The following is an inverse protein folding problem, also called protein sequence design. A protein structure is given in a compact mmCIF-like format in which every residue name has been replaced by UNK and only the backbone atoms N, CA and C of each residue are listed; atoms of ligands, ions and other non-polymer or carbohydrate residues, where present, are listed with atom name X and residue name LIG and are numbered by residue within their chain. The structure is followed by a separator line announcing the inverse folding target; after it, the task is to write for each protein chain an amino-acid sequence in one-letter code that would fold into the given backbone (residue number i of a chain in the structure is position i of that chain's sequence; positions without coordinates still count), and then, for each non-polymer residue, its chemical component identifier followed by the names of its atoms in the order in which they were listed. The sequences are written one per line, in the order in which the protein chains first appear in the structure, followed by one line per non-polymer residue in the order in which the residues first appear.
data_IF_602800706335
#
_entry.id   IF_602800706335
#
_cell.length_a   1.000
_cell.length_b   1.000
_cell.length_c   1.000
_cell.angle_alpha   90.00
_cell.angle_beta   90.00
_cell.angle_gamma   90.00
#
_symmetry.space_group_name_H-M   'P 1'
#
loop_
_entity.id
_entity.type
_entity.pdbx_description
1 polymer ?
#
# COMPACT_ATOMS: atom_id res chain seq x y z
N UNK A 1 -7.81 -17.40 30.93
CA UNK A 1 -7.01 -16.02 31.29
C UNK A 1 -5.71 -15.56 30.61
N UNK A 2 -4.75 -16.91 30.42
CA UNK A 2 -3.83 -16.82 29.76
C UNK A 2 -3.11 -16.54 28.55
N UNK A 3 -3.86 -16.59 27.51
CA UNK A 3 -4.25 -15.87 26.32
C UNK A 3 -4.08 -14.18 25.92
N UNK A 4 -4.23 -13.52 26.71
CA UNK A 4 -4.61 -12.20 26.29
C UNK A 4 -2.99 -11.63 27.14
N UNK A 5 -2.73 -12.36 27.98
CA UNK A 5 -1.65 -11.87 28.89
C UNK A 5 -0.09 -12.48 28.15
N UNK A 6 -0.32 -13.40 27.45
CA UNK A 6 0.46 -14.32 26.22
C UNK A 6 0.58 -13.18 24.96
N UNK A 7 -0.37 -12.87 24.89
CA UNK A 7 -0.39 -11.94 23.84
C UNK A 7 0.35 -10.66 23.60
N UNK A 8 -0.05 -9.96 24.78
CA UNK A 8 0.52 -8.81 25.77
C UNK A 8 1.85 -8.78 25.69
N UNK A 9 2.29 -9.57 26.11
CA UNK A 9 3.98 -9.73 26.53
C UNK A 9 4.87 -9.76 25.46
N UNK A 10 4.42 -10.27 24.52
CA UNK A 10 4.87 -10.93 23.39
C UNK A 10 4.63 -9.19 22.54
N UNK A 11 4.18 -8.16 22.44
CA UNK A 11 4.18 -7.20 21.84
C UNK A 11 5.02 -5.82 21.81
N UNK A 12 5.44 -5.92 20.84
CA UNK A 12 6.34 -4.55 20.64
C UNK A 12 5.86 -3.14 20.90
N UNK A 13 5.14 -2.85 21.87
CA UNK A 13 4.66 -1.57 22.31
C UNK A 13 5.13 -0.63 21.26
N UNK A 14 6.64 -0.30 20.72
CA UNK A 14 7.01 0.49 19.98
C UNK A 14 6.58 0.84 18.91
N UNK A 15 6.38 -0.76 18.42
CA UNK A 15 6.27 -1.15 17.08
C UNK A 15 4.68 -0.85 16.97
N UNK A 16 3.68 -0.97 17.91
CA UNK A 16 2.54 -0.70 17.85
C UNK A 16 2.15 0.83 17.98
N UNK A 17 2.77 1.62 18.75
CA UNK A 17 2.71 3.12 18.83
C UNK A 17 2.94 3.71 17.18
N UNK A 18 4.31 3.18 16.66
CA UNK A 18 4.72 3.48 15.26
C UNK A 18 3.31 3.26 13.97
N UNK A 19 3.02 2.10 14.30
CA UNK A 19 1.63 1.56 13.29
C UNK A 19 0.76 2.26 13.65
N UNK A 20 0.83 2.80 14.58
CA UNK A 20 -0.36 3.50 14.94
C UNK A 20 -0.67 5.00 14.39
N UNK A 21 0.80 5.97 14.69
CA UNK A 21 1.10 6.66 14.23
C UNK A 21 1.11 7.32 12.47
N UNK A 22 1.70 5.80 11.76
CA UNK A 22 2.26 5.58 10.24
C UNK A 22 -0.05 5.63 9.70
N UNK A 23 -0.43 4.82 10.15
CA UNK A 23 -1.81 5.00 10.29
C UNK A 23 -2.61 5.88 9.96
N UNK A 24 -2.42 6.92 11.59
CA UNK A 24 -3.18 8.01 11.31
C UNK A 24 -2.75 9.50 10.47
N UNK A 25 -1.20 9.20 10.02
CA UNK A 25 -0.44 10.03 9.06
C UNK A 25 -1.14 9.71 7.78
N UNK A 26 -1.14 8.20 7.32
CA UNK A 26 -2.08 7.71 5.68
C UNK A 26 -3.31 8.29 5.96
N UNK A 27 -3.91 7.97 6.62
CA UNK A 27 -5.19 8.51 6.93
C UNK A 27 -5.50 9.76 6.30
N UNK A 28 -4.82 10.89 7.43
CA UNK A 28 -4.69 12.03 6.99
C UNK A 28 -3.88 12.46 5.37
N UNK A 29 -3.09 11.55 4.59
CA UNK A 29 -2.68 12.24 3.30
C UNK A 29 -3.30 11.59 3.10
N UNK A 30 -4.37 10.55 2.82
CA UNK A 30 -5.71 10.08 2.05
C UNK A 30 -6.54 10.88 1.76
N UNK A 31 -6.68 12.04 3.02
CA UNK A 31 -7.62 13.02 2.80
C UNK A 31 -7.36 13.91 1.87
N UNK A 32 -6.19 14.48 2.11
CA UNK A 32 -5.82 15.58 1.60
C UNK A 32 -5.83 14.80 -0.23
N UNK A 33 -5.01 14.03 -0.62
CA UNK A 33 -5.40 13.28 -1.40
C UNK A 33 -7.14 13.40 -2.29
N UNK A 34 -8.12 13.20 -1.51
CA UNK A 34 -9.39 13.38 -1.81
C UNK A 34 -9.30 14.61 -2.42
N UNK A 35 -9.21 15.89 -1.62
CA UNK A 35 -9.27 17.40 -1.98
C UNK A 35 -8.45 17.82 -3.07
N UNK A 36 -7.44 17.20 -3.72
CA UNK A 36 -6.29 17.81 -4.50
C UNK A 36 -6.88 17.15 -5.78
N UNK A 37 -7.50 15.70 -5.49
CA UNK A 37 -8.40 15.04 -6.68
C UNK A 37 -9.53 16.16 -7.23
N UNK A 38 -10.40 16.31 -6.07
CA UNK A 38 -11.65 16.72 -6.57
C UNK A 38 -11.30 18.45 -6.96
N UNK A 39 -10.24 19.32 -6.61
CA UNK A 39 -9.89 20.92 -6.65
C UNK A 39 -9.11 20.49 -8.40
N UNK A 40 -8.21 19.28 -8.92
CA UNK A 40 -7.96 18.85 -10.02
C UNK A 40 -9.67 18.66 -11.03
N UNK A 41 -10.47 18.26 -10.70
CA UNK A 41 -11.33 17.45 -11.15
C UNK A 41 -12.32 18.59 -11.94
N UNK A 42 -12.43 19.98 -11.07
CA UNK A 42 -12.91 21.29 -10.70
C UNK A 42 -12.08 22.17 -11.39
N UNK A 43 -11.36 21.98 -11.82
CA UNK A 43 -9.91 22.99 -12.71
C UNK A 43 -10.08 22.19 -14.16
N UNK A 44 -10.34 21.19 -14.42
CA UNK A 44 -10.07 20.69 -15.82
C UNK A 44 -11.37 20.48 -16.72
N UNK A 45 -12.30 19.92 -15.56
CA UNK A 45 -13.37 19.50 -16.50
C UNK A 45 -14.52 20.63 -16.09
N UNK A 46 -15.09 20.95 -16.96
CA UNK A 46 -15.96 22.14 -17.34
C UNK A 46 -17.26 22.31 -16.02
N UNK A 47 -17.63 23.00 -15.00
CA UNK A 47 -18.70 22.85 -14.35
C UNK A 47 -20.24 22.84 -15.10
N UNK A 48 -20.31 21.33 -15.38
CA UNK A 48 -21.90 20.78 -15.88
C UNK A 48 -22.37 20.69 -13.99
N UNK A 49 -23.85 21.43 -14.39
CA UNK A 49 -24.32 21.53 -13.05
C UNK A 49 -25.38 20.00 -12.90
N UNK A 50 -24.96 19.15 -13.69
CA UNK A 50 -25.40 18.04 -13.52
C UNK A 50 -24.81 16.80 -13.19
N UNK A 51 -25.56 15.71 -12.67
CA UNK A 51 -25.49 14.53 -12.12
C UNK A 51 -24.44 13.60 -12.87
N UNK A 52 -24.31 14.09 -14.14
CA UNK A 52 -23.29 13.50 -15.07
C UNK A 52 -21.94 13.64 -14.86
N UNK A 53 -22.04 15.31 -14.26
CA UNK A 53 -20.10 15.56 -13.96
C UNK A 53 -20.08 14.45 -12.23
N UNK A 54 -20.38 14.59 -12.04
CA UNK A 54 -19.88 13.87 -10.40
C UNK A 54 -19.73 12.10 -11.12
N UNK A 55 -20.91 11.77 -11.96
CA UNK A 55 -20.27 10.27 -12.19
C UNK A 55 -18.91 10.41 -13.29
N UNK A 56 -19.01 11.22 -13.75
CA UNK A 56 -17.44 11.12 -14.78
C UNK A 56 -16.42 11.41 -13.87
N UNK A 57 -16.25 12.14 -13.00
CA UNK A 57 -15.03 12.75 -12.00
C UNK A 57 -15.29 11.06 -10.86
N UNK A 58 -16.27 10.70 -10.37
CA UNK A 58 -16.28 9.35 -10.23
C UNK A 58 -15.66 8.30 -10.66
N UNK A 59 -15.97 7.88 -12.36
CA UNK A 59 -15.52 7.23 -13.18
C UNK A 59 -13.78 7.31 -13.30
N UNK A 60 -13.28 8.89 -13.76
CA UNK A 60 -11.86 9.00 -13.37
C UNK A 60 -11.25 8.55 -12.30
N UNK A 61 -11.49 8.95 -11.02
CA UNK A 61 -11.11 8.85 -9.86
C UNK A 61 -10.93 6.94 -9.50
N UNK A 62 -11.76 6.58 -10.13
CA UNK A 62 -11.75 5.15 -10.13
C UNK A 62 -10.89 4.52 -10.94
N UNK A 63 -10.57 4.56 -12.00
CA UNK A 63 -9.68 4.16 -13.20
C UNK A 63 -8.20 4.49 -12.79
N UNK A 64 -8.00 5.87 -12.12
CA UNK A 64 -6.65 6.16 -11.28
C UNK A 64 -6.54 5.56 -10.26
N UNK A 65 -7.51 4.96 -9.71
CA UNK A 65 -6.98 4.17 -8.26
C UNK A 65 -6.86 2.80 -8.77
N UNK A 66 -7.59 1.93 -9.65
CA UNK A 66 -7.46 0.67 -10.31
C UNK A 66 -5.99 0.38 -10.75
N UNK A 67 -5.67 1.79 -11.48
CA UNK A 67 -3.94 1.02 -12.27
C UNK A 67 -3.27 1.86 -10.83
N UNK A 68 -3.14 2.25 -9.76
CA UNK A 68 -2.31 2.66 -8.91
C UNK A 68 -2.55 1.54 -7.88
N UNK A 69 -3.08 0.86 -7.31
CA UNK A 69 -3.62 -0.37 -7.06
C UNK A 69 -2.54 -1.50 -8.03
N UNK A 70 -3.27 -1.56 -9.28
CA UNK A 70 -2.68 -2.71 -10.42
C UNK A 70 -0.89 -2.17 -10.06
N UNK A 71 0.05 -1.17 -10.11
CA UNK A 71 1.04 -0.90 -10.13
C UNK A 71 1.85 -1.49 -9.18
N UNK A 72 1.39 -0.94 -7.82
CA UNK A 72 1.75 -1.54 -6.76
C UNK A 72 1.39 -2.99 -6.41
N UNK A 73 0.87 -3.36 -6.87
CA UNK A 73 0.67 -4.72 -6.62
C UNK A 73 1.65 -5.69 -8.11
N UNK A 74 2.09 -5.04 -9.00
CA UNK A 74 3.02 -5.92 -10.00
C UNK A 74 4.27 -5.13 -9.51
N UNK A 75 4.73 -4.28 -8.78
CA UNK A 75 5.72 -3.73 -8.04
C UNK A 75 6.11 -4.68 -6.98
N UNK A 76 5.39 -5.05 -6.04
CA UNK A 76 5.44 -5.96 -4.65
C UNK A 76 5.99 -7.48 -5.46
N UNK A 77 4.73 -8.39 -6.78
CA UNK A 77 5.07 -9.26 -7.21
C UNK A 77 6.60 -9.64 -7.42
N UNK A 78 7.28 -8.48 -8.65
CA UNK A 78 8.43 -8.15 -8.70
C UNK A 78 9.58 -8.59 -7.71
N UNK A 79 9.56 -7.72 -6.34
CA UNK A 79 10.16 -7.67 -5.44
C UNK A 79 10.32 -8.98 -4.66
N UNK A 80 9.52 -9.72 -4.62
CA UNK A 80 9.42 -10.91 -4.05
C UNK A 80 10.09 -12.00 -4.91
N UNK A 81 10.02 -12.07 -6.48
CA UNK A 81 10.41 -12.93 -7.29
C UNK A 81 11.97 -12.28 -7.75
N UNK A 82 12.48 -11.20 -7.37
CA UNK A 82 13.97 -11.22 -6.52
C UNK A 82 14.54 -11.86 -5.20
N UNK A 83 13.52 -11.79 -4.70
CA UNK A 83 13.93 -11.80 -2.98
C UNK A 83 14.37 -13.64 -3.29
N UNK A 84 12.97 -14.38 -3.53
CA UNK A 84 13.53 -16.07 -4.01
C UNK A 84 14.28 -16.18 -4.59
N UNK A 85 14.62 -15.36 -5.87
CA UNK A 85 15.71 -15.44 -6.63
C UNK A 85 17.13 -15.77 -6.31
N UNK A 86 17.57 -14.41 -4.98
CA UNK A 86 18.53 -14.29 -4.09
C UNK A 86 18.79 -15.47 -2.99
N UNK A 87 17.23 -15.70 -2.51
CA UNK A 87 17.47 -17.11 -1.70
C UNK A 87 17.75 -18.64 -2.30
N UNK A 88 17.08 -18.73 -3.36
CA UNK A 88 17.80 -19.61 -4.40
C UNK A 88 19.01 -20.11 -4.88
N UNK A 89 19.85 -19.20 -5.06
CA UNK A 89 21.73 -18.59 -5.56
C UNK A 89 22.24 -18.69 -3.97
N UNK A 90 21.76 -18.31 -2.28
CA UNK A 90 22.31 -18.88 -1.45
C UNK A 90 22.32 -19.89 -1.26
N UNK A 91 21.19 -20.60 -1.16
CA UNK A 91 21.09 -22.44 -0.80
C UNK A 91 22.24 -22.89 -1.68
N UNK A 92 22.15 -22.92 -3.01
CA UNK A 92 23.45 -23.47 -3.85
C UNK A 92 24.85 -23.28 -3.84
N UNK A 93 25.04 -21.77 -2.66
CA UNK A 93 26.46 -21.46 -2.38
C UNK A 93 26.60 -22.91 -1.36
N UNK A 94 25.57 -22.65 -0.05
CA UNK A 94 26.06 -23.43 0.96
C UNK A 94 26.59 -24.79 1.17
N UNK A 95 25.35 -25.51 -0.26
CA UNK A 95 25.14 -26.72 -0.40
C UNK A 95 27.10 -26.81 -1.25
N UNK A 96 27.68 -26.27 -2.52
CA UNK A 96 28.58 -26.18 -2.36
C UNK A 96 30.14 -25.92 -2.11
N UNK A 97 29.99 -25.37 -0.72
CA UNK A 97 30.73 -25.35 0.71
C UNK A 97 30.97 -26.53 1.01
N UNK A 98 29.69 -27.38 1.81
CA UNK A 98 29.72 -28.08 2.21
C UNK A 98 29.95 -29.45 1.87
N UNK A 99 30.56 -29.89 0.48
CA UNK A 99 30.45 -30.87 -0.21
C UNK A 99 32.54 -30.91 -1.20
N UNK A 100 32.58 -29.63 -0.61
CA UNK A 100 34.63 -29.54 -0.52
C UNK A 100 34.94 -29.74 0.44
#
# INVERSE_FOLDING_TARGET
MTTIEESAKSLNIRGVFLAAIVSALSFVAALFWRDAISATIDAIIPKGHGLIYKYLAAFIVTILAAISIYLMYRAEKLREEEFFRKLRLLGRKRIKIIKK
#
